data_IF_237299959137
#
_entry.id   IF_237299959137
#
_cell.length_a   1.000
_cell.length_b   1.000
_cell.length_c   1.000
_cell.angle_alpha   90.00
_cell.angle_beta   90.00
_cell.angle_gamma   90.00
#
_symmetry.space_group_name_H-M   'P 1'
#
loop_
_entity.id
_entity.type
_entity.pdbx_description
1 polymer ?
#
# COMPACT_ATOMS: atom_id res chain seq x y z
N UNK A 1 4.36 29.68 15.42
CA UNK A 1 4.29 29.61 13.58
C UNK A 1 2.79 30.03 13.54
N UNK A 2 3.43 31.17 12.37
CA UNK A 2 2.27 32.27 11.87
C UNK A 2 1.51 31.72 11.28
N UNK A 3 0.06 32.02 11.35
CA UNK A 3 -0.77 31.79 10.25
C UNK A 3 -0.58 31.38 8.50
N UNK A 4 0.41 32.27 8.37
CA UNK A 4 0.45 32.43 7.32
C UNK A 4 1.70 30.91 6.92
N UNK A 5 2.27 30.51 7.35
CA UNK A 5 3.09 28.81 7.25
C UNK A 5 2.23 28.52 7.39
N UNK A 6 1.29 27.92 8.42
CA UNK A 6 0.18 27.15 8.35
C UNK A 6 -0.60 26.67 7.10
N UNK A 7 -1.00 27.91 6.44
CA UNK A 7 -1.66 28.00 5.38
C UNK A 7 -1.13 27.35 4.24
N UNK A 8 0.13 28.06 3.74
CA UNK A 8 1.04 27.49 2.82
C UNK A 8 1.64 25.90 2.96
N UNK A 9 1.75 25.41 4.08
CA UNK A 9 1.42 23.88 4.64
C UNK A 9 0.68 23.12 4.18
N UNK A 10 -0.78 23.51 4.34
CA UNK A 10 -1.89 23.23 3.96
C UNK A 10 -2.15 22.33 2.63
N UNK A 11 -1.91 23.84 1.43
CA UNK A 11 -2.12 24.15 0.48
C UNK A 11 -1.46 23.07 -0.27
N UNK A 12 0.06 23.34 -0.01
CA UNK A 12 1.41 22.25 -0.29
C UNK A 12 0.64 20.80 -0.29
N UNK A 13 0.22 20.49 1.39
CA UNK A 13 -0.81 18.89 1.02
C UNK A 13 -1.42 18.80 0.53
N UNK A 14 -2.52 20.05 0.39
CA UNK A 14 -3.86 19.88 -0.82
C UNK A 14 -3.66 19.79 -2.28
N UNK A 15 -2.61 19.75 -2.39
CA UNK A 15 -2.14 20.11 -4.43
C UNK A 15 -0.99 18.59 -4.18
N UNK A 16 -0.42 17.93 -3.32
CA UNK A 16 0.00 16.42 -3.52
C UNK A 16 -0.93 15.83 -3.67
N UNK A 17 -2.16 15.82 -2.54
CA UNK A 17 -3.39 15.17 -2.67
C UNK A 17 -3.96 14.61 -3.91
N UNK A 18 -4.37 16.17 -4.12
CA UNK A 18 -4.76 15.76 -5.52
C UNK A 18 -4.23 15.78 -6.84
N UNK A 19 -2.94 15.82 -6.96
CA UNK A 19 -1.61 15.20 -7.93
C UNK A 19 -2.08 13.31 -7.80
N UNK A 20 -2.00 12.97 -6.10
CA UNK A 20 -2.47 11.42 -6.54
C UNK A 20 -3.70 10.92 -6.95
N UNK A 21 -4.64 11.87 -6.47
CA UNK A 21 -6.02 11.51 -7.24
C UNK A 21 -6.19 11.90 -8.47
N UNK A 22 -5.63 12.60 -8.78
CA UNK A 22 -5.54 12.75 -10.36
C UNK A 22 -5.13 11.79 -11.33
N UNK A 23 -3.68 10.97 -10.83
CA UNK A 23 -3.15 9.57 -11.16
C UNK A 23 -4.29 8.02 -11.28
N UNK A 24 -5.27 8.12 -10.46
CA UNK A 24 -6.15 7.18 -10.56
C UNK A 24 -7.84 8.27 -11.04
N UNK A 25 -7.60 9.18 -11.88
CA UNK A 25 -8.92 9.36 -12.81
C UNK A 25 -9.67 8.61 -13.70
N UNK A 26 -11.21 8.50 -13.25
CA UNK A 26 -11.37 7.56 -14.17
C UNK A 26 -11.51 6.19 -13.51
N UNK A 27 -10.76 5.90 -12.48
CA UNK A 27 -11.03 4.21 -11.74
C UNK A 27 -11.59 4.31 -10.74
N UNK A 28 -12.01 3.38 -9.96
CA UNK A 28 -12.95 3.54 -8.65
C UNK A 28 -12.40 1.51 -8.18
N UNK A 29 -12.73 1.52 -6.87
CA UNK A 29 -12.20 0.35 -6.18
C UNK A 29 -10.96 -0.11 -6.05
N UNK A 30 -10.52 -0.97 -7.02
CA UNK A 30 -9.71 -1.52 -6.69
C UNK A 30 -8.61 -1.34 -7.67
N UNK A 31 -8.88 -0.70 -8.83
CA UNK A 31 -7.82 -0.20 -9.61
C UNK A 31 -7.58 0.93 -9.34
N UNK A 32 -8.06 2.03 -8.23
CA UNK A 32 -7.88 2.64 -8.18
C UNK A 32 -7.16 2.84 -6.85
N UNK A 33 -7.61 2.02 -6.32
CA UNK A 33 -6.69 1.62 -5.02
C UNK A 33 -5.30 1.25 -5.08
N UNK A 34 -4.91 0.17 -6.18
CA UNK A 34 -3.24 -0.17 -7.04
C UNK A 34 -2.69 0.96 -7.19
N UNK A 35 -3.48 1.83 -7.87
CA UNK A 35 -2.71 3.25 -8.45
C UNK A 35 -2.35 4.15 -7.07
N UNK A 36 -3.04 4.49 -6.53
CA UNK A 36 -2.59 5.32 -5.14
C UNK A 36 -1.58 4.40 -4.45
N UNK A 37 -1.74 3.05 -4.28
CA UNK A 37 -0.31 2.29 -3.15
C UNK A 37 0.64 2.63 -4.07
N UNK A 38 0.69 2.39 -5.69
CA UNK A 38 1.74 1.97 -6.34
C UNK A 38 2.56 3.36 -6.35
N UNK A 39 1.65 4.93 -6.74
CA UNK A 39 2.01 6.33 -6.52
C UNK A 39 2.92 6.66 -5.58
N UNK A 40 1.89 6.35 -4.56
CA UNK A 40 2.64 6.62 -2.87
C UNK A 40 3.88 5.82 -2.94
N UNK A 41 3.75 4.82 -3.14
CA UNK A 41 4.71 3.41 -2.66
C UNK A 41 6.31 4.46 -3.70
N UNK A 42 6.22 4.46 -4.77
CA UNK A 42 7.38 5.25 -5.58
C UNK A 42 7.49 6.60 -5.33
N UNK A 43 6.77 7.31 -4.82
CA UNK A 43 7.32 8.67 -4.43
C UNK A 43 7.93 8.50 -2.98
N UNK A 44 7.32 7.74 -2.19
CA UNK A 44 7.71 8.16 -0.81
C UNK A 44 8.59 7.05 -0.19
N UNK A 45 9.82 7.39 0.43
CA UNK A 45 10.92 6.67 0.84
C UNK A 45 10.54 6.29 2.38
N UNK A 46 10.58 4.67 2.59
CA UNK A 46 10.55 4.60 4.17
C UNK A 46 11.94 5.56 4.74
N UNK A 47 12.04 6.08 6.05
CA UNK A 47 12.81 6.06 6.85
C UNK A 47 13.65 5.26 7.39
N UNK A 48 14.39 5.28 7.03
CA UNK A 48 15.73 4.24 7.52
C UNK A 48 16.87 5.28 9.05
N UNK A 49 16.34 4.76 10.02
CA UNK A 49 16.85 5.17 11.05
C UNK A 49 17.85 4.32 11.38
N UNK A 50 19.41 5.02 11.84
CA UNK A 50 19.70 4.49 13.04
C UNK A 50 19.58 5.12 14.78
N UNK A 51 18.92 6.09 14.48
CA UNK A 51 18.50 6.94 15.69
C UNK A 51 17.25 7.57 16.16
N UNK A 52 16.54 8.40 16.46
CA UNK A 52 15.46 8.73 16.85
C UNK A 52 14.64 9.25 15.50
N UNK A 53 13.40 9.03 15.15
CA UNK A 53 12.84 9.28 13.71
C UNK A 53 11.82 10.15 13.66
N UNK A 54 12.90 11.27 13.01
CA UNK A 54 11.83 12.42 13.00
C UNK A 54 10.02 12.65 13.49
N UNK A 55 9.83 13.81 14.28
CA UNK A 55 8.43 13.90 14.19
C UNK A 55 7.17 13.85 13.30
N UNK A 56 8.11 14.16 11.73
CA UNK A 56 7.42 14.67 10.50
C UNK A 56 7.24 13.22 9.79
N UNK A 57 7.99 13.02 10.08
CA UNK A 57 8.02 11.05 9.63
C UNK A 57 7.34 10.14 9.89
N UNK A 58 6.36 10.58 11.18
CA UNK A 58 4.90 10.32 11.34
C UNK A 58 3.88 10.80 11.01
N UNK A 59 4.14 11.95 9.64
CA UNK A 59 2.90 12.57 9.56
C UNK A 59 2.53 12.40 7.99
N UNK A 60 1.67 12.86 7.56
CA UNK A 60 1.18 13.36 6.29
C UNK A 60 2.09 14.71 5.40
N UNK A 61 2.70 15.20 6.07
CA UNK A 61 3.60 16.01 5.98
C UNK A 61 5.19 15.50 5.47
N UNK A 62 5.67 14.64 6.27
CA UNK A 62 6.50 13.87 6.04
C UNK A 62 6.65 13.30 4.90
N UNK A 63 5.79 12.44 4.47
CA UNK A 63 5.16 11.75 3.08
C UNK A 63 5.14 12.63 2.30
N UNK A 64 4.21 13.75 2.06
CA UNK A 64 3.83 14.34 1.06
C UNK A 64 4.83 15.25 0.35
N UNK A 65 5.29 15.93 1.57
CA UNK A 65 6.03 17.34 1.42
C UNK A 65 7.37 16.97 1.38
N UNK A 66 8.32 15.62 2.35
CA UNK A 66 9.53 15.68 2.78
C UNK A 66 10.08 14.68 1.70
N UNK A 67 8.59 13.57 0.89
CA UNK A 67 8.92 12.47 0.47
C UNK A 67 9.63 10.92 0.59
N UNK A 68 9.82 11.32 2.59
CA UNK A 68 10.21 10.65 3.41
C UNK A 68 8.76 10.17 4.95
N UNK A 69 8.84 8.97 5.20
CA UNK A 69 7.75 8.70 6.12
C UNK A 69 8.14 6.95 6.82
N UNK A 70 7.82 6.94 7.98
CA UNK A 70 7.43 5.63 8.30
C UNK A 70 6.36 5.16 8.11
N UNK A 71 6.01 3.99 8.44
CA UNK A 71 4.62 2.92 8.68
C UNK A 71 3.16 3.92 9.34
N UNK A 72 3.51 4.34 10.25
CA UNK A 72 1.96 5.14 10.47
C UNK A 72 1.84 6.70 9.61
N UNK A 73 2.88 7.26 9.03
CA UNK A 73 2.74 8.03 8.01
C UNK A 73 2.23 7.66 6.41
N UNK A 74 3.03 6.57 6.53
CA UNK A 74 2.27 5.39 5.17
C UNK A 74 0.67 5.58 5.07
N UNK A 75 0.48 4.88 6.57
CA UNK A 75 -0.84 4.58 6.45
C UNK A 75 -2.06 5.92 6.43
N UNK A 76 -1.84 6.32 7.40
CA UNK A 76 -2.48 8.23 7.10
C UNK A 76 -2.72 8.40 5.50
N UNK A 77 -1.88 8.53 4.99
CA UNK A 77 -1.40 9.01 3.25
C UNK A 77 -2.52 7.77 2.69
N UNK A 78 -1.97 6.79 3.24
CA UNK A 78 -3.00 6.06 2.37
C UNK A 78 -4.51 6.10 2.98
N UNK A 79 -4.79 6.46 3.87
CA UNK A 79 -6.07 6.36 4.06
C UNK A 79 -7.17 7.78 3.41
N UNK A 80 -6.05 9.19 3.54
CA UNK A 80 -6.85 9.85 2.70
C UNK A 80 -6.73 9.55 1.37
N UNK A 81 -6.03 9.11 0.33
CA UNK A 81 -6.03 9.11 -0.95
C UNK A 81 -6.98 8.17 -1.67
N UNK A 82 -7.16 7.27 -0.16
CA UNK A 82 -8.68 6.04 -0.37
C UNK A 82 -10.07 6.81 -0.38
N UNK A 83 -9.92 7.68 0.88
CA UNK A 83 -11.08 8.44 1.01
C UNK A 83 -11.45 9.61 0.11
N UNK A 84 -10.77 9.94 -0.91
CA UNK A 84 -10.44 10.44 -2.22
C UNK A 84 -11.63 9.93 -3.04
N UNK A 85 -10.96 8.62 -3.16
CA UNK A 85 -11.42 8.01 -4.04
C UNK A 85 -13.15 6.83 -3.69
N UNK A 86 -13.72 7.59 -2.62
CA UNK A 86 -14.85 6.87 -1.68
C UNK A 86 -14.36 5.71 -1.60
N UNK A 87 -13.73 5.42 -0.99
CA UNK A 87 -13.16 3.79 -0.70
C UNK A 87 -12.87 3.82 0.82
N UNK A 88 -13.72 3.40 1.46
CA UNK A 88 -13.62 2.86 2.91
C UNK A 88 -12.64 1.93 3.35
N UNK A 89 -11.64 2.94 4.47
CA UNK A 89 -10.35 2.79 5.22
C UNK A 89 -10.41 2.91 6.74
N UNK A 90 -9.66 2.10 7.44
CA UNK A 90 -9.10 2.30 8.89
C UNK A 90 -7.89 1.72 8.61
N UNK A 91 -7.29 2.39 9.69
CA UNK A 91 -5.44 2.41 10.19
C UNK A 91 -5.52 1.18 11.12
N UNK A 92 -5.30 0.25 11.11
CA UNK A 92 -4.73 -1.04 12.50
C UNK A 92 -3.56 -1.12 12.70
N UNK A 93 -3.43 -1.35 14.04
CA UNK A 93 -2.20 -1.36 14.97
C UNK A 93 -1.78 -2.44 15.18
N UNK A 94 -0.42 -2.56 15.45
CA UNK A 94 -0.14 -4.19 16.05
C UNK A 94 1.55 -4.09 16.11
N UNK A 95 2.03 -5.33 15.78
CA UNK A 95 3.82 -5.39 15.51
C UNK A 95 4.03 -6.36 14.25
N UNK A 96 4.94 -6.15 13.49
CA UNK A 96 6.18 -6.49 12.73
C UNK A 96 7.01 -7.00 12.98
N UNK A 97 7.03 -8.08 13.18
CA UNK A 97 9.03 -8.28 14.30
C UNK A 97 8.89 -8.04 15.22
N UNK A 98 7.94 -8.29 16.08
CA UNK A 98 7.75 -7.24 17.17
C UNK A 98 8.39 -5.93 18.06
N UNK A 99 8.22 -5.13 16.23
CA UNK A 99 7.96 -3.74 16.24
C UNK A 99 6.91 -2.98 15.84
N UNK A 100 6.56 -2.42 17.14
CA UNK A 100 5.30 -1.77 16.54
C UNK A 100 5.08 -0.64 15.41
N UNK A 101 4.20 -1.44 14.55
CA UNK A 101 3.94 -1.19 13.40
C UNK A 101 2.24 -0.61 13.02
N UNK A 102 1.94 -0.19 11.75
CA UNK A 102 0.57 0.83 11.41
C UNK A 102 0.06 0.28 9.70
N UNK A 103 -1.02 0.25 10.08
CA UNK A 103 -0.95 -0.29 7.92
C UNK A 103 -2.57 -0.09 8.19
N UNK A 104 -3.04 -0.73 7.02
CA UNK A 104 -4.47 -0.06 6.75
C UNK A 104 -5.06 -1.72 6.74
N UNK A 105 -6.79 -1.42 6.99
CA UNK A 105 -7.78 -2.23 6.36
C UNK A 105 -8.77 -1.10 5.17
N UNK A 106 -8.81 -2.06 4.01
CA UNK A 106 -9.27 -1.28 3.23
C UNK A 106 -10.98 -1.81 2.65
N UNK A 107 -12.38 -1.84 2.45
CA UNK A 107 -12.97 -1.96 1.90
C UNK A 107 -13.53 -1.79 0.56
N UNK A 108 -13.56 -3.00 0.30
CA UNK A 108 -14.16 -3.19 -1.71
C UNK A 108 -15.60 -3.82 -1.44
N UNK A 109 -16.39 -3.97 -2.25
CA UNK A 109 -17.40 -4.36 -2.58
C UNK A 109 -18.11 -4.83 -1.30
N UNK A 110 -18.06 -4.19 0.10
CA UNK A 110 -19.03 -4.65 1.31
C UNK A 110 -17.56 -6.09 2.13
N UNK A 111 -16.35 -6.45 1.48
CA UNK A 111 -15.62 -7.03 1.91
C UNK A 111 -13.90 -6.43 2.56
N UNK A 112 -13.61 -6.59 3.62
CA UNK A 112 -12.44 -5.79 4.40
C UNK A 112 -11.34 -6.78 3.68
N UNK A 113 -9.93 -6.47 3.55
CA UNK A 113 -8.53 -6.66 3.18
C UNK A 113 -7.48 -5.56 3.73
N UNK A 114 -6.62 -6.42 4.31
CA UNK A 114 -5.54 -5.74 5.13
C UNK A 114 -4.54 -5.34 3.75
N UNK A 115 -4.39 -4.32 3.95
CA UNK A 115 -3.39 -3.24 3.34
C UNK A 115 -2.03 -2.79 3.82
N UNK A 116 -0.94 -3.35 3.40
CA UNK A 116 0.30 -2.62 4.05
C UNK A 116 1.61 -2.33 3.02
N UNK A 117 1.24 -0.89 2.65
CA UNK A 117 2.19 -0.50 1.58
C UNK A 117 3.61 -0.45 2.18
N UNK A 118 3.80 -0.43 3.51
CA UNK A 118 5.04 -0.07 3.96
C UNK A 118 5.85 -1.38 3.82
N UNK A 119 5.08 -2.70 4.43
CA UNK A 119 5.74 -3.61 3.87
C UNK A 119 6.17 -4.17 2.75
N UNK A 120 5.40 -3.24 1.30
CA UNK A 120 5.37 -3.61 -0.32
C UNK A 120 6.52 -2.96 -0.68
N UNK A 121 7.07 -1.71 0.66
CA UNK A 121 8.21 -0.93 0.06
C UNK A 121 9.81 -1.02 0.63
N UNK A 122 9.33 -1.80 1.41
CA UNK A 122 10.79 -1.85 2.79
C UNK A 122 11.58 -2.83 2.29
N UNK A 123 11.81 -3.66 1.27
CA UNK A 123 12.73 -4.72 0.63
C UNK A 123 14.00 -3.80 0.38
N UNK A 124 15.00 -3.79 0.95
CA UNK A 124 16.42 -3.11 0.70
C UNK A 124 17.05 -3.38 -0.46
N UNK A 125 16.52 -4.46 -1.38
CA UNK A 125 17.31 -5.46 -2.09
C UNK A 125 16.72 -4.80 -3.73
N UNK A 126 15.70 -4.24 -3.82
CA UNK A 126 14.61 -3.60 -4.86
C UNK A 126 14.89 -2.34 -5.58
N UNK A 127 15.06 -2.09 -6.78
CA UNK A 127 15.02 -1.01 -6.96
C UNK A 127 14.41 0.00 -6.46
N UNK A 128 14.68 1.52 -6.16
CA UNK A 128 13.16 2.36 -5.68
C UNK A 128 12.21 2.76 -6.01
N UNK A 129 12.50 2.15 -7.50
CA UNK A 129 10.89 2.84 -8.15
C UNK A 129 10.25 1.66 -8.43
N UNK A 130 10.60 0.30 -7.77
CA UNK A 130 9.72 -0.72 -7.68
C UNK A 130 8.83 -1.11 -6.37
N UNK A 131 7.61 -1.14 -6.04
CA UNK A 131 6.47 -1.36 -5.13
C UNK A 131 6.20 -2.76 -5.35
N UNK A 132 6.59 -3.48 -4.51
CA UNK A 132 5.36 -5.11 -4.06
C UNK A 132 4.48 -4.84 -4.25
N UNK A 133 3.38 -5.89 -3.92
CA UNK A 133 1.93 -6.37 -3.36
C UNK A 133 1.83 -7.79 -2.70
N UNK A 134 2.98 -8.15 -2.09
CA UNK A 134 3.37 -9.48 -1.37
C UNK A 134 1.98 -9.26 -0.43
N UNK A 135 1.79 -7.92 0.15
CA UNK A 135 0.84 -7.30 1.58
C UNK A 135 -0.79 -6.31 0.86
N UNK A 136 -0.46 -6.76 -0.46
CA UNK A 136 -1.93 -6.23 -1.03
C UNK A 136 -3.49 -6.87 -1.09
N UNK A 137 -4.34 -6.26 -0.25
CA UNK A 137 -5.60 -7.04 0.24
C UNK A 137 -5.24 -8.53 0.36
N UNK A 138 -5.25 -8.86 1.41
CA UNK A 138 -5.12 -9.99 2.41
C UNK A 138 -5.85 -10.33 2.99
N UNK A 139 -6.25 -11.62 3.55
CA UNK A 139 -7.25 -11.83 5.16
C UNK A 139 -6.75 -11.98 5.62
N UNK A 140 -7.53 -11.58 7.02
CA UNK A 140 -6.44 -11.85 8.57
C UNK A 140 -5.65 -12.81 8.36
N UNK A 141 -5.97 -14.14 8.06
CA UNK A 141 -5.19 -15.45 7.86
C UNK A 141 -4.01 -15.42 7.41
N UNK A 142 -3.78 -14.42 6.32
CA UNK A 142 -2.19 -14.05 5.67
C UNK A 142 -1.71 -13.14 6.47
N UNK A 143 -2.57 -11.98 6.68
CA UNK A 143 -1.56 -10.78 7.39
C UNK A 143 -1.27 -11.58 8.36
N UNK A 144 -1.58 -12.52 9.47
CA UNK A 144 -1.31 -12.91 10.94
C UNK A 144 -0.24 -14.05 10.86
N UNK A 145 0.51 -14.03 9.40
CA UNK A 145 1.59 -14.78 9.24
C UNK A 145 2.95 -13.93 9.75
N UNK A 146 2.69 -13.09 9.21
CA UNK A 146 3.70 -11.92 10.06
C UNK A 146 3.14 -10.48 11.00
N UNK A 147 2.34 -10.60 11.19
CA UNK A 147 1.87 -9.55 11.88
C UNK A 147 1.00 -10.26 13.20
N UNK A 148 1.15 -9.14 14.58
CA UNK A 148 -0.02 -9.22 15.66
C UNK A 148 -0.93 -8.22 15.59
N UNK A 149 -1.76 -8.68 15.51
CA UNK A 149 -2.56 -7.05 15.52
C UNK A 149 -3.47 -6.93 16.70
N UNK A 150 -3.67 -5.58 17.04
CA UNK A 150 -3.68 -4.99 18.65
C UNK A 150 -5.85 -5.16 18.52
N UNK A 151 -6.19 -5.02 19.21
CA UNK A 151 -7.54 -5.27 19.53
C UNK A 151 -8.44 -6.22 18.23
N UNK A 152 -8.05 -6.88 18.16
CA UNK A 152 -8.29 -7.82 16.48
C UNK A 152 -10.57 -7.87 16.32
N UNK A 153 -10.51 -8.04 17.98
CA UNK A 153 -12.28 -8.26 18.03
C UNK A 153 -12.95 -6.93 17.80
N UNK A 154 -12.40 -6.26 17.98
CA UNK A 154 -13.23 -4.65 17.27
C UNK A 154 -13.23 -4.34 15.64
N UNK A 155 -11.88 -4.90 15.19
CA UNK A 155 -12.02 -4.79 13.74
C UNK A 155 -13.17 -5.90 12.74
N UNK A 156 -13.41 -5.46 11.89
CA UNK A 156 -14.04 -6.28 10.71
C UNK A 156 -13.70 -7.00 10.44
N UNK A 157 -14.21 -8.28 9.59
CA UNK A 157 -13.56 -9.63 9.64
C UNK A 157 -13.24 -9.24 7.80
N UNK A 158 -11.53 -9.83 7.70
CA UNK A 158 -11.42 -9.63 6.42
C UNK A 158 -11.11 -11.40 6.01
N UNK A 159 -11.95 -12.07 5.41
CA UNK A 159 -12.04 -13.70 5.30
C UNK A 159 -12.05 -13.91 3.49
N UNK A 160 -12.00 -12.67 2.41
CA UNK A 160 -12.10 -13.02 1.01
C UNK A 160 -10.72 -12.38 0.17
N UNK A 161 -10.67 -13.58 -0.46
CA UNK A 161 -9.55 -13.41 -1.62
C UNK A 161 -9.54 -12.71 -2.66
N UNK A 162 -11.14 -12.38 -2.88
CA UNK A 162 -11.39 -11.83 -3.92
C UNK A 162 -10.77 -10.39 -4.94
N UNK A 163 -9.91 -9.72 -4.21
CA UNK A 163 -9.09 -8.28 -4.49
C UNK A 163 -7.94 -8.65 -3.66
N UNK A 164 -7.22 -9.86 -3.53
CA UNK A 164 -5.63 -9.77 -3.54
C UNK A 164 -4.70 -10.01 -4.81
N UNK A 165 -4.26 -8.97 -4.83
CA UNK A 165 -3.50 -8.49 -5.95
C UNK A 165 -2.72 -9.72 -6.94
N UNK A 166 -2.67 -10.42 -6.29
CA UNK A 166 -2.19 -11.97 -7.59
C UNK A 166 -3.82 -12.50 -7.90
N UNK A 167 -4.50 -12.78 -6.94
CA UNK A 167 -5.23 -13.85 -7.65
C UNK A 167 -6.44 -12.79 -8.46
N UNK A 168 -6.70 -11.36 -8.04
CA UNK A 168 -7.81 -10.50 -8.78
C UNK A 168 -6.87 -10.36 -10.28
N UNK A 169 -5.17 -10.11 -9.79
CA UNK A 169 -4.85 -10.27 -11.45
C UNK A 169 -4.36 -11.57 -12.09
N UNK A 170 -4.93 -12.54 -11.68
CA UNK A 170 -4.61 -13.61 -12.36
C UNK A 170 -2.96 -13.89 -12.33
N UNK A 171 -2.03 -13.79 -11.48
CA UNK A 171 -0.90 -13.62 -11.49
C UNK A 171 -0.45 -14.85 -10.23
N UNK A 172 -1.55 -15.26 -9.28
CA UNK A 172 -1.19 -16.58 -8.57
C UNK A 172 -1.36 -17.92 -9.47
N UNK A 173 -0.31 -18.74 -9.10
CA UNK A 173 0.15 -19.92 -9.28
C UNK A 173 -0.17 -21.37 -7.93
N UNK A 174 -1.38 -21.71 -8.27
CA UNK A 174 -1.53 -22.59 -7.33
C UNK A 174 -1.21 -24.06 -7.27
N UNK A 175 -0.41 -24.34 -8.56
CA UNK A 175 0.12 -25.88 -8.44
C UNK A 175 1.21 -25.99 -9.90
N UNK A 176 2.04 -26.71 -9.77
CA UNK A 176 2.61 -26.76 -10.65
C UNK A 176 2.66 -27.08 -12.04
N UNK A 177 1.47 -27.29 -12.50
CA UNK A 177 0.68 -27.74 -13.43
C UNK A 177 0.63 -26.14 -14.17
N UNK A 178 -0.47 -25.15 -13.78
CA UNK A 178 -0.47 -23.82 -14.12
C UNK A 178 1.13 -23.37 -14.03
N UNK A 179 2.33 -23.56 -12.93
CA UNK A 179 3.10 -22.76 -13.41
C UNK A 179 4.16 -23.03 -14.60
N UNK A 180 4.10 -24.58 -14.91
CA UNK A 180 4.31 -24.80 -16.19
C UNK A 180 3.58 -24.57 -17.64
N UNK A 181 2.36 -24.38 -17.13
CA UNK A 181 1.37 -23.73 -18.47
C UNK A 181 1.87 -22.59 -18.91
N UNK A 182 2.06 -21.43 -17.32
CA UNK A 182 2.18 -20.04 -17.70
C UNK A 182 3.67 -19.74 -18.62
N UNK A 183 4.78 -20.56 -17.80
CA UNK A 183 6.01 -20.43 -18.37
C UNK A 183 6.05 -20.71 -19.61
N UNK A 184 5.69 -22.15 -20.43
CA UNK A 184 5.62 -22.17 -21.78
C UNK A 184 4.66 -20.94 -22.73
N UNK A 185 3.71 -20.07 -22.27
CA UNK A 185 3.06 -19.50 -22.37
C UNK A 185 4.19 -18.03 -23.30
N UNK A 186 5.17 -17.97 -21.69
CA UNK A 186 5.93 -17.07 -22.00
C UNK A 186 7.48 -17.03 -22.94
N UNK A 187 7.69 -18.53 -22.65
CA UNK A 187 8.59 -19.38 -24.05
C UNK A 187 8.10 -19.05 -25.21
N UNK A 188 6.75 -19.39 -25.34
CA UNK A 188 6.61 -19.39 -26.91
C UNK A 188 6.27 -17.83 -27.57
N UNK A 189 5.84 -16.84 -26.81
CA UNK A 189 5.72 -15.30 -26.73
C UNK A 189 7.47 -14.74 -27.12
N UNK A 190 8.01 -15.24 -26.14
CA UNK A 190 9.28 -14.47 -26.62
C UNK A 190 10.04 -15.16 -27.79
N UNK A 191 10.01 -16.16 -28.03
CA UNK A 191 10.49 -17.36 -29.29
C UNK A 191 9.55 -16.27 -30.67
N UNK A 192 8.38 -16.18 -30.83
CA UNK A 192 8.04 -15.20 -31.91
C UNK A 192 8.31 -13.41 -32.12
N UNK A 193 9.03 -13.25 -30.89
CA UNK A 193 9.65 -11.35 -31.18
C UNK A 193 11.26 -11.78 -31.83
N UNK A 194 11.71 -12.51 -31.78
CA UNK A 194 13.16 -13.18 -32.28
C UNK A 194 13.48 -13.40 -33.95
N UNK A 195 12.24 -13.27 -35.22
CA UNK A 195 11.66 -13.49 -36.54
C UNK A 195 12.02 -12.13 -37.54
#
# INVERSE_FOLDING_TARGET
>A
VGTGEWEKKKKKIKEKIDYYVAKAEGKEGFDAELILHDELGKDVKYYEYENDVPQDCHTIYGAFIKNECVCDGFAKCMQILLDRKNIESIIVTGTLEDESHAWNMVKLNDKWYHLDLTSNKSIKDIKEDVVLHTYFNLTIAQIENTHKIDNKEILPEANSTEYNYYIYSNKYISTSEIFNSKLRTILDSNENQTL
#
